data_IF_659696554910
#
_entry.id   IF_659696554910
#
_cell.length_a   1.000
_cell.length_b   1.000
_cell.length_c   1.000
_cell.angle_alpha   90.00
_cell.angle_beta   90.00
_cell.angle_gamma   90.00
#
_symmetry.space_group_name_H-M   'P 1'
#
loop_
_entity.id
_entity.type
_entity.pdbx_description
1 polymer ?
#
# COMPACT_ATOMS: atom_id res chain seq x y z
N UNK A 1 64.34 15.35 -5.30
CA UNK A 1 63.03 13.96 -5.71
C UNK A 1 61.55 14.26 -4.77
N UNK A 2 60.73 14.63 -5.94
CA UNK A 2 59.63 14.85 -5.76
C UNK A 2 58.92 13.89 -6.31
N UNK A 3 58.45 12.66 -5.50
CA UNK A 3 57.30 11.81 -5.80
C UNK A 3 55.95 12.54 -5.79
N UNK A 4 55.38 12.56 -7.15
CA UNK A 4 54.15 12.92 -7.28
C UNK A 4 53.18 12.06 -7.58
N UNK A 5 52.48 11.74 -6.31
CA UNK A 5 50.95 10.94 -5.78
C UNK A 5 49.61 10.99 -7.05
N UNK A 6 49.71 10.34 -8.05
CA UNK A 6 48.35 10.15 -9.11
C UNK A 6 47.63 9.62 -8.33
N UNK A 7 46.43 10.19 -7.99
CA UNK A 7 45.08 9.83 -7.15
C UNK A 7 44.30 9.72 -8.00
N UNK A 8 44.14 8.55 -8.43
CA UNK A 8 43.04 7.79 -9.77
C UNK A 8 41.72 8.38 -9.08
N UNK A 9 40.88 9.01 -9.68
CA UNK A 9 39.76 9.31 -9.77
C UNK A 9 38.47 7.83 -9.94
N UNK A 10 38.42 6.99 -9.38
CA UNK A 10 37.58 5.67 -10.09
C UNK A 10 35.83 6.98 -10.23
N UNK A 11 35.68 6.96 -11.41
CA UNK A 11 34.52 7.41 -11.52
C UNK A 11 33.72 6.11 -12.02
N UNK A 12 32.79 6.26 -10.43
CA UNK A 12 31.56 5.43 -10.41
C UNK A 12 30.40 6.01 -11.15
N UNK A 13 30.33 4.92 -12.21
CA UNK A 13 29.78 5.17 -13.02
C UNK A 13 27.86 4.86 -12.47
N UNK A 14 27.26 5.68 -11.83
CA UNK A 14 26.04 5.07 -11.48
C UNK A 14 25.24 4.68 -12.54
N UNK A 15 24.99 3.82 -12.76
CA UNK A 15 23.83 3.00 -14.05
C UNK A 15 22.77 3.63 -13.30
N UNK A 16 22.21 4.97 -14.24
CA UNK A 16 20.84 5.10 -13.92
C UNK A 16 20.09 3.44 -14.31
N UNK A 17 19.52 3.48 -12.82
CA UNK A 17 18.58 2.13 -13.45
C UNK A 17 17.33 2.20 -13.88
N UNK A 18 16.95 2.06 -15.22
CA UNK A 18 15.50 2.30 -15.75
C UNK A 18 14.34 2.33 -14.96
N UNK A 19 13.92 2.69 -14.37
CA UNK A 19 12.92 2.12 -13.35
C UNK A 19 11.90 2.11 -13.76
N UNK A 20 11.66 0.78 -14.22
CA UNK A 20 10.20 0.21 -14.66
C UNK A 20 9.21 0.63 -14.48
N UNK A 21 8.04 0.79 -15.14
CA UNK A 21 6.70 1.62 -14.97
C UNK A 21 5.81 0.31 -14.87
N UNK A 22 4.68 0.60 -13.66
CA UNK A 22 3.58 -0.86 -14.17
C UNK A 22 3.16 -1.12 -15.80
N UNK A 23 2.98 0.06 -16.75
CA UNK A 23 2.99 -0.34 -18.18
C UNK A 23 3.74 -1.36 -18.78
N UNK A 24 5.05 -1.62 -18.24
CA UNK A 24 6.16 -2.61 -18.82
C UNK A 24 5.40 -4.13 -18.38
N UNK A 25 4.48 -4.15 -17.85
CA UNK A 25 4.20 -5.63 -17.37
C UNK A 25 3.02 -6.03 -17.42
N UNK A 26 2.69 -7.34 -18.04
CA UNK A 26 1.23 -7.47 -18.51
C UNK A 26 0.68 -8.36 -17.89
N UNK A 27 1.53 -8.97 -16.65
CA UNK A 27 1.02 -9.94 -15.42
C UNK A 27 1.31 -9.85 -14.19
N UNK A 28 0.35 -9.95 -13.24
CA UNK A 28 1.02 -9.56 -11.26
C UNK A 28 0.90 -11.08 -10.95
N UNK A 29 1.44 -11.64 -10.09
CA UNK A 29 1.09 -12.32 -9.07
C UNK A 29 0.02 -11.73 -7.39
N UNK A 30 -0.34 -12.20 -7.09
CA UNK A 30 -1.57 -11.27 -6.03
C UNK A 30 -1.51 -12.02 -4.87
N UNK A 31 -1.27 -11.13 -3.99
CA UNK A 31 -1.12 -11.98 -2.81
C UNK A 31 -2.08 -11.88 -1.30
N UNK A 32 -2.99 -11.45 -1.85
CA UNK A 32 -4.63 -10.64 -1.23
C UNK A 32 -4.09 -9.37 -0.22
N UNK A 33 -5.05 -9.53 0.78
CA UNK A 33 -5.12 -8.28 1.17
C UNK A 33 -4.62 -8.36 2.63
N UNK A 34 -3.37 -7.91 3.31
CA UNK A 34 -2.87 -7.53 4.48
C UNK A 34 -3.54 -6.21 5.21
N UNK A 35 -3.92 -7.02 6.05
CA UNK A 35 -4.48 -6.13 7.52
C UNK A 35 -3.54 -5.48 8.27
N UNK A 36 -2.53 -6.21 8.43
CA UNK A 36 -1.45 -5.84 10.00
C UNK A 36 -1.34 -4.17 9.82
N UNK A 37 -1.22 -3.24 9.12
CA UNK A 37 -1.43 -1.88 9.35
C UNK A 37 -2.94 -1.32 9.37
N UNK A 38 -4.27 -2.26 9.42
CA UNK A 38 -5.31 -2.09 9.71
C UNK A 38 -5.39 -1.04 11.18
N UNK A 39 -6.76 -0.28 10.81
CA UNK A 39 -6.51 0.62 11.83
C UNK A 39 -8.08 1.10 12.12
N UNK A 40 -9.17 0.41 13.01
CA UNK A 40 -10.31 0.70 13.01
C UNK A 40 -10.48 1.66 13.97
N UNK A 41 -12.03 2.72 13.44
CA UNK A 41 -11.97 3.88 14.11
C UNK A 41 -13.83 3.81 14.11
N UNK A 42 -14.28 4.05 15.84
CA UNK A 42 -15.47 4.15 15.61
C UNK A 42 -16.32 2.90 15.77
N UNK A 43 -15.82 1.83 16.03
CA UNK A 43 -16.27 0.73 16.26
C UNK A 43 -17.09 0.23 17.29
N UNK A 44 -18.09 -0.45 17.70
CA UNK A 44 -18.88 -1.10 18.64
C UNK A 44 -18.22 -2.56 18.97
N UNK A 45 -17.74 -3.20 18.00
CA UNK A 45 -17.56 -4.76 17.99
C UNK A 45 -16.15 -4.78 18.21
N UNK A 46 -15.81 -6.05 18.69
CA UNK A 46 -14.54 -6.28 19.46
C UNK A 46 -13.54 -6.52 18.26
N UNK A 47 -12.15 -6.32 19.04
CA UNK A 47 -11.05 -6.40 17.90
C UNK A 47 -10.84 -8.02 17.34
N UNK A 48 -11.21 -8.84 18.09
CA UNK A 48 -11.09 -10.01 17.90
C UNK A 48 -12.17 -10.29 16.43
N UNK A 49 -13.33 -10.00 16.34
CA UNK A 49 -14.46 -10.05 15.52
C UNK A 49 -13.70 -8.97 14.69
N UNK A 50 -12.93 -8.50 14.48
CA UNK A 50 -12.22 -7.57 13.17
C UNK A 50 -11.46 -8.33 12.50
N UNK A 51 -10.56 -8.80 13.50
CA UNK A 51 -9.24 -10.22 12.78
C UNK A 51 -9.78 -11.37 12.67
N UNK A 52 -11.21 -11.63 13.26
CA UNK A 52 -12.17 -13.16 12.50
C UNK A 52 -12.91 -12.22 11.26
N UNK A 53 -13.64 -11.26 10.83
CA UNK A 53 -14.13 -10.72 9.40
C UNK A 53 -12.71 -10.36 8.60
N UNK A 54 -11.53 -10.21 8.99
CA UNK A 54 -10.08 -10.03 7.82
C UNK A 54 -9.74 -11.06 7.28
N UNK A 55 -9.40 -11.88 8.55
CA UNK A 55 -8.76 -13.65 7.69
C UNK A 55 -10.61 -13.83 6.88
N UNK A 56 -11.56 -14.09 7.25
CA UNK A 56 -12.82 -14.18 6.29
C UNK A 56 -12.65 -13.20 4.90
N UNK A 57 -12.32 -12.12 5.27
CA UNK A 57 -12.21 -11.19 3.87
C UNK A 57 -10.79 -11.69 2.75
N UNK A 58 -9.90 -11.78 3.37
CA UNK A 58 -9.03 -12.28 2.47
C UNK A 58 -9.31 -13.49 1.67
N UNK A 59 -9.50 -14.26 2.10
CA UNK A 59 -9.94 -16.22 1.58
C UNK A 59 -10.88 -15.72 0.96
N UNK A 60 -11.68 -14.62 0.55
CA UNK A 60 -13.00 -13.94 -0.18
C UNK A 60 -12.06 -14.07 -1.93
N UNK A 61 -10.53 -13.53 -1.53
CA UNK A 61 -9.86 -13.66 -2.74
C UNK A 61 -9.52 -14.93 -3.35
N UNK A 62 -9.79 -15.97 -3.06
CA UNK A 62 -10.02 -17.69 -3.38
C UNK A 62 -11.34 -18.49 -3.48
N UNK A 63 -11.94 -17.95 -3.05
CA UNK A 63 -13.06 -18.58 -3.14
C UNK A 63 -14.38 -17.66 -3.93
N UNK A 64 -13.75 -16.14 -4.00
CA UNK A 64 -14.88 -15.37 -4.86
C UNK A 64 -13.84 -14.67 -5.46
N UNK A 65 -13.24 -15.64 -6.71
CA UNK A 65 -12.70 -14.53 -7.64
C UNK A 65 -13.50 -14.23 -8.81
N UNK A 66 -14.24 -14.59 -9.22
CA UNK A 66 -15.47 -13.99 -10.21
C UNK A 66 -15.31 -12.79 -9.83
N UNK A 67 -16.03 -12.11 -8.36
CA UNK A 67 -16.10 -11.20 -7.80
C UNK A 67 -15.03 -9.77 -7.73
N UNK A 68 -13.43 -10.40 -6.81
CA UNK A 68 -12.59 -9.85 -6.68
C UNK A 68 -11.66 -10.04 -7.63
N UNK A 69 -10.85 -10.49 -7.91
CA UNK A 69 -10.23 -10.96 -8.52
C UNK A 69 -10.24 -10.71 -10.42
N UNK A 70 -11.30 -11.33 -11.02
CA UNK A 70 -11.38 -11.03 -12.32
C UNK A 70 -11.60 -9.34 -12.14
N UNK A 71 -12.34 -8.88 -12.03
CA UNK A 71 -12.86 -7.28 -11.90
C UNK A 71 -11.00 -6.59 -11.69
N UNK A 72 -10.55 -7.04 -10.59
CA UNK A 72 -9.12 -6.68 -10.31
C UNK A 72 -8.54 -6.48 -11.53
N UNK A 73 -8.03 -7.82 -12.32
CA UNK A 73 -7.38 -8.09 -13.49
C UNK A 73 -7.80 -6.93 -14.21
N UNK A 74 -9.28 -6.93 -14.94
CA UNK A 74 -9.77 -6.23 -16.08
C UNK A 74 -9.18 -4.90 -15.74
N UNK A 75 -9.17 -4.60 -14.31
CA UNK A 75 -9.19 -2.51 -14.07
C UNK A 75 -7.51 -2.22 -14.54
N UNK A 76 -6.84 -3.51 -13.52
CA UNK A 76 -5.49 -3.08 -13.59
C UNK A 76 -4.93 -3.38 -15.26
N UNK A 77 -5.91 -4.25 -16.10
CA UNK A 77 -5.07 -4.17 -17.67
C UNK A 77 -3.78 -5.28 -17.94
N UNK A 78 -4.12 -6.32 -16.63
CA UNK A 78 -2.84 -7.17 -16.28
C UNK A 78 -3.49 -8.74 -16.20
N UNK A 79 -2.84 -9.92 -16.49
CA UNK A 79 -3.13 -10.53 -16.45
C UNK A 79 -2.46 -11.55 -15.11
N UNK A 80 -3.10 -11.61 -13.89
CA UNK A 80 -3.18 -12.15 -12.54
C UNK A 80 -3.01 -13.80 -12.43
N UNK A 81 -2.03 -13.58 -12.26
CA UNK A 81 -0.60 -15.66 -12.71
C UNK A 81 -1.44 -16.36 -11.64
N UNK A 82 -1.16 -15.57 -10.25
CA UNK A 82 -1.86 -16.38 -9.35
C UNK A 82 -1.97 -15.70 -8.49
N UNK A 83 -2.93 -16.34 -7.36
CA UNK A 83 -3.49 -15.72 -6.16
C UNK A 83 -3.05 -16.71 -4.78
N UNK A 84 -2.19 -15.78 -4.22
CA UNK A 84 -1.19 -16.70 -2.99
C UNK A 84 -1.86 -15.59 -1.71
N UNK A 85 -2.82 -15.90 -1.00
CA UNK A 85 -3.31 -15.30 0.91
C UNK A 85 -2.40 -15.86 1.71
N UNK A 86 -1.66 -16.53 1.90
CA UNK A 86 -0.69 -17.44 2.59
C UNK A 86 -0.12 -16.42 3.48
N UNK A 87 0.57 -15.79 2.82
CA UNK A 87 1.85 -14.57 4.01
C UNK A 87 0.75 -13.63 4.31
N UNK A 88 -0.46 -13.15 3.80
CA UNK A 88 -1.41 -12.25 4.48
C UNK A 88 -2.00 -12.68 5.61
N UNK A 89 -2.59 -14.13 5.39
CA UNK A 89 -3.54 -14.98 6.34
C UNK A 89 -2.54 -14.64 8.03
N UNK A 90 -1.32 -15.42 7.67
CA UNK A 90 -0.41 -15.28 8.64
C UNK A 90 -0.28 -13.90 9.85
N UNK A 91 -0.11 -12.94 8.89
CA UNK A 91 -0.18 -11.63 9.50
C UNK A 91 -1.65 -11.14 10.09
N UNK A 92 -2.75 -11.36 9.50
CA UNK A 92 -3.55 -11.41 10.51
C UNK A 92 -3.69 -12.14 12.07
N UNK A 93 -2.81 -13.19 12.22
CA UNK A 93 -2.98 -13.72 13.30
C UNK A 93 -2.09 -13.06 14.44
N UNK A 94 -0.53 -12.18 13.85
CA UNK A 94 -0.05 -11.24 14.71
C UNK A 94 -0.50 -10.25 15.03
N UNK A 95 -1.92 -9.89 14.18
CA UNK A 95 -1.86 -7.96 14.77
C UNK A 95 -2.61 -8.14 16.32
N UNK A 96 -1.72 -7.14 17.15
CA UNK A 96 -2.21 -6.12 17.73
C UNK A 96 -3.94 -5.99 18.70
N UNK A 97 -4.54 -6.51 19.38
CA UNK A 97 -5.71 -6.27 19.99
C UNK A 97 -6.08 -4.79 20.28
N UNK A 98 -4.68 -4.66 20.75
CA UNK A 98 -4.87 -3.83 22.10
C UNK A 98 -4.73 -2.77 20.77
N UNK A 99 -3.90 -2.29 19.92
CA UNK A 99 -3.76 -0.98 18.81
C UNK A 99 -5.10 -0.79 17.60
N UNK A 100 -5.51 -2.23 17.73
CA UNK A 100 -6.57 -2.20 16.34
C UNK A 100 -7.53 -1.19 16.11
N UNK A 101 -7.99 -1.02 17.33
CA UNK A 101 -9.21 -0.18 17.65
C UNK A 101 -8.83 1.51 18.10
N UNK A 102 -8.88 2.23 17.57
CA UNK A 102 -8.57 3.18 17.76
C UNK A 102 -9.37 4.60 18.40
N UNK A 103 -9.44 5.49 18.75
CA UNK A 103 -10.86 6.69 19.13
C UNK A 103 -10.27 7.82 18.19
N UNK A 104 -9.58 7.66 17.51
CA UNK A 104 -8.89 9.01 16.75
C UNK A 104 -9.13 8.36 15.46
N UNK A 105 -9.53 9.09 14.41
CA UNK A 105 -8.82 9.07 13.06
C UNK A 105 -7.29 8.75 12.63
N UNK A 106 -6.87 7.59 12.33
CA UNK A 106 -5.04 7.53 12.22
C UNK A 106 -4.64 8.22 11.09
N UNK A 107 -3.34 8.88 11.19
CA UNK A 107 -2.74 9.13 10.25
C UNK A 107 -2.64 8.62 8.79
N UNK A 108 -2.62 8.72 7.95
CA UNK A 108 -2.48 8.20 6.45
C UNK A 108 -1.16 7.70 6.81
N UNK A 109 -0.91 6.42 6.06
CA UNK A 109 0.63 5.50 6.06
C UNK A 109 1.09 6.52 4.99
N UNK A 110 2.74 6.76 5.67
CA UNK A 110 3.63 6.87 4.85
C UNK A 110 4.12 5.74 3.93
N UNK A 111 5.25 6.04 2.88
CA UNK A 111 6.04 5.48 1.99
C UNK A 111 6.84 4.24 2.53
N UNK A 112 7.49 4.80 4.09
CA UNK A 112 8.04 4.14 4.70
C UNK A 112 7.67 2.73 5.63
N UNK A 113 6.11 3.26 6.09
CA UNK A 113 5.35 2.67 6.90
C UNK A 113 5.21 0.83 5.80
N UNK A 114 4.67 1.30 4.42
CA UNK A 114 4.65 0.34 3.88
C UNK A 114 5.77 -0.35 2.80
N UNK A 115 6.95 0.44 2.69
CA UNK A 115 8.00 -0.30 2.87
C UNK A 115 8.46 -0.84 3.59
N UNK A 116 8.37 -0.70 5.09
CA UNK A 116 8.68 -1.64 6.31
C UNK A 116 7.65 -2.75 6.45
N UNK A 117 6.45 -2.78 6.18
CA UNK A 117 5.68 -3.60 6.14
C UNK A 117 5.82 -4.76 5.38
N UNK A 118 6.07 -4.34 3.83
CA UNK A 118 6.18 -4.92 2.68
C UNK A 118 7.29 -6.18 3.52
N UNK A 119 8.04 -5.07 3.98
CA UNK A 119 9.43 -6.45 4.37
C UNK A 119 9.30 -7.55 5.48
N UNK A 120 8.07 -7.53 5.95
CA UNK A 120 7.68 -8.26 6.83
C UNK A 120 6.68 -9.35 6.41
N UNK A 121 6.49 -9.12 5.33
CA UNK A 121 5.74 -10.24 4.26
C UNK A 121 6.69 -11.61 4.29
N UNK A 122 6.12 -12.91 4.70
CA UNK A 122 6.86 -13.83 4.48
C UNK A 122 6.59 -14.22 2.65
N UNK A 123 7.39 -13.81 2.05
CA UNK A 123 7.09 -14.01 0.46
C UNK A 123 8.11 -15.10 0.18
N UNK A 124 7.50 -16.01 -0.85
CA UNK A 124 8.62 -16.75 -1.73
C UNK A 124 9.15 -15.52 -2.75
N UNK A 125 10.18 -16.51 -2.83
CA UNK A 125 11.24 -15.39 -4.23
C UNK A 125 10.66 -15.70 -5.35
N UNK A 126 9.89 -14.34 -6.39
CA UNK A 126 9.57 -14.13 -7.32
C UNK A 126 10.56 -13.17 -8.24
N UNK A 127 10.59 -12.91 -9.04
CA UNK A 127 10.97 -12.24 -10.22
C UNK A 127 10.14 -11.70 -11.03
N UNK A 128 9.31 -11.57 -10.95
CA UNK A 128 8.26 -11.06 -11.24
C UNK A 128 7.18 -9.82 -10.61
N UNK A 129 6.31 -9.36 -11.16
CA UNK A 129 5.75 -7.96 -10.46
C UNK A 129 4.49 -8.72 -9.55
N UNK A 130 4.75 -8.16 -8.39
CA UNK A 130 3.86 -8.47 -7.45
C UNK A 130 2.90 -7.32 -6.85
N UNK A 131 1.73 -7.69 -6.25
CA UNK A 131 1.01 -7.19 -5.66
C UNK A 131 0.10 -7.37 -4.61
N UNK A 132 0.30 -6.55 -2.79
CA UNK A 132 -0.44 -6.73 -2.47
C UNK A 132 -1.49 -5.41 -1.98
N UNK A 133 -2.59 -5.62 -1.68
CA UNK A 133 -3.57 -4.86 -1.09
C UNK A 133 -3.11 -4.54 0.35
N UNK A 134 -3.17 -3.32 0.90
CA UNK A 134 -2.58 -3.02 2.58
C UNK A 134 -3.78 -2.28 3.18
N UNK A 135 -4.16 -2.90 3.97
CA UNK A 135 -5.68 -2.45 4.14
C UNK A 135 -5.20 -0.98 5.29
N UNK A 136 -5.69 0.23 5.69
CA UNK A 136 -5.41 1.07 6.49
C UNK A 136 -6.56 1.65 7.36
N UNK A 137 -6.45 3.06 7.01
CA UNK A 137 -8.21 3.82 8.16
C UNK A 137 -9.34 2.47 7.49
N UNK A 138 -10.43 1.95 8.92
CA UNK A 138 -11.27 1.47 8.47
C UNK A 138 -12.54 2.06 9.40
N UNK A 139 -12.95 2.95 8.96
CA UNK A 139 -13.94 4.13 9.80
C UNK A 139 -15.49 4.04 9.46
N UNK A 140 -16.11 3.49 10.59
CA UNK A 140 -16.85 2.80 10.85
C UNK A 140 -18.23 4.43 10.78
N UNK A 141 -17.61 5.53 11.42
CA UNK A 141 -18.42 6.66 11.28
C UNK A 141 -18.91 7.09 9.63
N UNK A 142 -17.28 7.02 9.27
CA UNK A 142 -17.57 7.33 7.79
C UNK A 142 -18.19 6.64 6.94
N UNK A 143 -18.34 5.00 7.38
CA UNK A 143 -18.35 4.05 6.18
C UNK A 143 -17.33 3.66 5.65
N UNK A 144 -15.94 4.16 5.51
CA UNK A 144 -15.43 4.78 4.32
C UNK A 144 -13.93 3.33 4.83
N UNK A 145 -13.18 2.82 3.59
CA UNK A 145 -11.95 1.92 4.27
C UNK A 145 -10.96 2.52 3.35
N UNK A 146 -9.77 2.31 3.54
CA UNK A 146 -8.28 2.73 2.78
C UNK A 146 -7.55 1.73 2.72
N UNK A 147 -7.55 1.52 1.30
CA UNK A 147 -6.15 0.55 1.04
C UNK A 147 -5.70 1.08 0.02
N UNK A 148 -4.03 0.24 0.31
CA UNK A 148 -3.01 0.94 -0.49
C UNK A 148 -2.84 -0.58 -1.30
N UNK A 149 -2.91 -0.44 -2.78
CA UNK A 149 -2.34 -1.04 -3.94
C UNK A 149 -0.84 -1.20 -4.20
N UNK A 150 -0.32 -1.76 -3.38
CA UNK A 150 1.41 -2.49 -3.68
C UNK A 150 1.98 -3.39 -4.74
N UNK A 151 2.59 -2.18 -5.72
CA UNK A 151 3.04 -2.89 -6.29
C UNK A 151 4.74 -3.25 -6.51
N UNK A 152 4.90 -4.39 -6.47
CA UNK A 152 6.39 -4.35 -6.12
C UNK A 152 7.47 -5.36 -6.98
N UNK A 153 8.44 -5.95 -7.16
CA UNK A 153 9.49 -6.61 -7.88
C UNK A 153 10.88 -6.98 -7.15
N UNK A 154 10.52 -8.02 -7.76
CA UNK A 154 12.27 -8.75 -7.50
C UNK A 154 11.95 -9.44 -6.04
N UNK A 155 13.48 -9.83 -5.84
CA UNK A 155 13.68 -10.27 -4.11
C UNK A 155 13.87 -9.28 -3.14
N UNK A 156 14.11 -8.04 -3.77
CA UNK A 156 14.36 -6.95 -2.77
C UNK A 156 13.31 -6.10 -2.83
N UNK A 157 12.07 -6.87 -3.42
CA UNK A 157 10.65 -6.29 -2.79
C UNK A 157 10.56 -4.55 -3.34
N UNK A 158 11.47 -4.21 -4.60
CA UNK A 158 11.26 -2.68 -4.91
C UNK A 158 10.11 -2.23 -5.31
N UNK A 159 9.83 -0.99 -4.41
CA UNK A 159 8.23 -0.96 -4.95
C UNK A 159 8.29 -0.01 -6.25
N UNK A 160 7.25 -0.33 -7.24
CA UNK A 160 7.32 0.00 -8.74
C UNK A 160 6.25 1.20 -8.64
N UNK A 161 4.66 1.04 -7.61
CA UNK A 161 3.89 1.78 -7.45
C UNK A 161 3.31 1.48 -6.25
N UNK A 162 2.74 2.48 -5.70
CA UNK A 162 1.45 2.23 -4.67
C UNK A 162 1.12 3.41 -4.63
N UNK A 163 -0.29 3.10 -4.94
CA UNK A 163 -1.69 4.17 -4.59
C UNK A 163 -2.80 4.01 -3.87
N UNK A 164 -3.00 4.84 -2.83
CA UNK A 164 -4.35 4.66 -1.76
C UNK A 164 -5.58 4.83 -2.77
N UNK A 165 -6.86 3.84 -2.00
CA UNK A 165 -8.19 4.20 -2.61
C UNK A 165 -9.02 4.03 -1.44
N UNK A 166 -9.93 4.38 -1.71
CA UNK A 166 -10.98 4.47 -0.52
C UNK A 166 -12.44 4.07 -0.87
N UNK A 167 -12.77 3.05 -0.43
CA UNK A 167 -14.04 2.42 -0.70
C UNK A 167 -15.16 2.28 0.43
N UNK A 168 -16.41 3.08 0.25
CA UNK A 168 -17.67 2.68 0.45
C UNK A 168 -17.73 1.54 1.33
N UNK A 169 -18.11 1.41 2.33
CA UNK A 169 -18.63 -0.25 2.86
C UNK A 169 -20.17 -0.16 2.91
N UNK A 170 -20.65 -1.26 3.08
CA UNK A 170 -21.99 -1.71 3.02
C UNK A 170 -22.42 -3.44 2.81
N UNK A 171 -23.39 -3.37 3.37
CA UNK A 171 -23.94 -4.76 3.42
C UNK A 171 -24.23 -5.72 4.49
N UNK A 172 -24.43 -6.69 4.71
CA UNK A 172 -25.08 -7.18 6.66
C UNK A 172 -23.77 -8.10 7.15
N UNK A 173 -23.45 -7.59 7.93
CA UNK A 173 -22.31 -8.52 8.93
C UNK A 173 -21.28 -7.97 8.53
N UNK A 174 -20.31 -8.15 9.59
CA UNK A 174 -19.13 -7.35 9.60
C UNK A 174 -17.67 -7.78 8.24
N UNK A 175 -17.65 -8.96 8.23
CA UNK A 175 -17.07 -9.50 6.87
C UNK A 175 -17.46 -9.14 5.63
N UNK A 176 -18.97 -8.83 5.45
CA UNK A 176 -19.44 -8.63 4.07
C UNK A 176 -19.26 -7.09 3.84
N UNK A 177 -19.31 -6.79 5.10
CA UNK A 177 -19.72 -4.48 5.42
C UNK A 177 -18.08 -4.11 4.51
N UNK A 178 -17.01 -4.72 5.06
CA UNK A 178 -15.75 -4.26 4.61
C UNK A 178 -15.12 -5.38 3.52
N UNK A 179 -15.42 -5.85 3.10
CA UNK A 179 -15.53 -6.75 1.82
C UNK A 179 -16.13 -6.08 0.67
N UNK A 180 -17.22 -5.20 1.03
CA UNK A 180 -17.59 -4.20 0.07
C UNK A 180 -17.09 -3.05 -0.48
N UNK A 181 -16.32 -2.44 0.94
CA UNK A 181 -15.14 -1.55 0.64
C UNK A 181 -14.40 -1.94 -0.22
N UNK A 182 -13.61 -2.83 0.29
CA UNK A 182 -12.28 -3.26 -0.78
C UNK A 182 -12.86 -3.43 -2.30
N UNK A 183 -14.07 -4.18 -2.62
CA UNK A 183 -14.59 -4.99 -3.58
C UNK A 183 -14.84 -2.92 -4.38
N UNK A 184 -15.12 -2.31 -3.74
CA UNK A 184 -15.97 -0.58 -4.70
C UNK A 184 -14.20 0.11 -4.92
N UNK A 185 -13.30 -0.03 -4.10
CA UNK A 185 -12.14 0.54 -4.58
C UNK A 185 -11.43 0.04 -5.69
N UNK A 186 -11.60 -1.30 -6.59
CA UNK A 186 -11.56 -1.37 -7.73
C UNK A 186 -12.27 -0.82 -9.07
N UNK A 187 -12.89 -0.56 -8.41
CA UNK A 187 -13.93 0.19 -9.16
C UNK A 187 -13.52 1.56 -9.44
N UNK A 188 -12.47 1.82 -8.51
CA UNK A 188 -11.79 3.23 -8.74
C UNK A 188 -10.54 3.22 -9.47
N UNK A 189 -10.26 2.17 -9.98
CA UNK A 189 -8.74 1.97 -10.44
C UNK A 189 -9.36 2.61 -11.77
N UNK A 190 -8.65 3.61 -12.30
CA UNK A 190 -8.35 4.16 -13.33
C UNK A 190 -7.33 3.55 -14.20
N UNK A 191 -7.19 3.10 -15.43
CA UNK A 191 -5.93 3.01 -16.05
C UNK A 191 -4.86 3.74 -16.14
N UNK A 192 -5.56 4.55 -16.93
CA UNK A 192 -4.49 5.96 -17.28
C UNK A 192 -4.11 6.79 -16.40
N UNK A 193 -4.57 6.84 -15.46
CA UNK A 193 -4.60 7.74 -14.03
C UNK A 193 -3.30 6.50 -13.32
N UNK A 194 -3.29 5.23 -13.42
CA UNK A 194 -2.41 4.36 -12.76
C UNK A 194 -1.64 4.17 -13.21
N UNK A 195 -0.96 4.35 -14.28
CA UNK A 195 -0.52 3.89 -15.14
C UNK A 195 1.34 5.20 -15.06
N UNK A 196 0.13 6.36 -14.99
CA UNK A 196 1.20 7.63 -14.82
C UNK A 196 1.12 8.64 -13.72
N UNK A 197 0.77 7.44 -12.55
CA UNK A 197 0.94 8.24 -11.46
C UNK A 197 2.40 8.81 -10.83
N UNK A 198 3.75 7.52 -11.07
CA UNK A 198 4.91 7.51 -10.51
C UNK A 198 5.28 9.02 -10.25
N UNK A 199 5.18 10.07 -11.75
CA UNK A 199 5.19 11.23 -11.69
C UNK A 199 5.27 12.05 -10.32
N UNK A 200 3.95 11.54 -9.73
CA UNK A 200 3.45 12.39 -8.83
C UNK A 200 3.75 12.52 -7.21
N UNK A 201 4.20 11.02 -7.29
CA UNK A 201 4.59 10.75 -5.90
C UNK A 201 5.30 11.33 -5.49
N UNK A 202 6.91 11.44 -6.14
CA UNK A 202 8.25 11.75 -6.21
C UNK A 202 7.76 13.91 -6.17
N UNK A 203 7.33 14.69 -7.36
CA UNK A 203 6.78 15.51 -7.18
C UNK A 203 5.86 16.08 -5.51
N UNK A 204 4.72 15.58 -5.41
CA UNK A 204 3.68 15.66 -4.17
C UNK A 204 4.54 15.62 -2.88
N UNK A 205 5.16 14.76 -2.97
CA UNK A 205 5.93 14.21 -1.62
C UNK A 205 6.91 15.27 -1.10
N UNK A 206 7.82 16.09 -2.61
CA UNK A 206 8.74 17.20 -2.17
C UNK A 206 7.96 18.63 -2.23
N UNK A 207 6.60 18.43 -3.12
CA UNK A 207 5.70 19.84 -2.45
C UNK A 207 5.17 20.01 -1.10
N UNK A 208 4.86 18.58 -0.44
CA UNK A 208 4.12 18.52 0.86
C UNK A 208 5.01 19.20 1.72
N UNK A 209 6.82 18.40 1.55
CA UNK A 209 7.77 18.90 2.52
C UNK A 209 8.06 20.31 2.43
N UNK A 210 8.07 20.89 1.34
CA UNK A 210 7.87 22.36 0.92
C UNK A 210 7.39 23.16 1.80
N UNK A 211 5.96 22.57 1.29
CA UNK A 211 4.90 23.47 2.33
C UNK A 211 5.05 23.82 3.64
N UNK A 212 5.05 21.94 4.31
CA UNK A 212 5.85 22.57 5.76
C UNK A 212 6.78 23.25 6.24
N UNK A 213 7.49 22.55 5.18
CA UNK A 213 8.92 23.66 5.68
C UNK A 213 8.79 25.45 5.96
N UNK A 214 7.99 26.03 4.93
CA UNK A 214 7.68 27.23 4.61
C UNK A 214 6.62 27.24 6.06
N UNK A 215 5.52 26.72 6.25
CA UNK A 215 4.80 26.80 7.76
C UNK A 215 5.77 26.89 8.73
N UNK A 216 6.53 26.28 8.80
CA UNK A 216 7.44 26.14 10.35
C UNK A 216 8.45 27.44 10.43
N UNK A 217 9.35 27.93 9.01
CA UNK A 217 10.20 28.74 9.13
C UNK A 217 9.25 30.07 9.17
N UNK A 218 8.38 30.06 8.69
CA UNK A 218 7.35 31.61 8.39
C UNK A 218 6.98 31.75 9.73
N UNK A 219 7.05 31.61 10.64
CA UNK A 219 6.03 31.12 12.36
C UNK A 219 7.34 32.04 13.23
N UNK A 220 8.60 32.33 12.62
CA UNK A 220 9.86 32.96 13.63
C UNK A 220 9.87 34.24 13.38
N UNK A 221 9.22 35.12 12.79
CA UNK A 221 10.02 36.63 12.56
C UNK A 221 8.64 37.39 12.51
N UNK A 222 7.82 37.46 13.36
CA UNK A 222 6.53 38.54 14.20
C UNK A 222 6.66 38.51 15.31
N UNK A 223 7.46 38.63 16.14
CA UNK A 223 7.36 39.22 17.68
C UNK A 223 8.68 39.92 17.48
N UNK A 224 8.81 41.49 17.38
CA UNK A 224 10.02 42.55 17.75
C UNK A 224 9.49 43.73 17.17
N UNK A 225 8.68 44.29 17.33
CA UNK A 225 8.42 46.21 17.61
C UNK A 225 7.60 46.21 18.62
#
# INVERSE_FOLDING_TARGET
>A
MVLAAIAGIACLSLKAQDTKQLSDYTSVKFYGIDFALAQVVGAEETPGDFISAFREIDRLMLSEEEKYVTPLAKRLKMAIKSVDIEPTLKRVEDIDETELIQNKTPEALTEQDIEFELQELELPEYDGLSLVVMAGEINKGTKMGTFYYVFFEGPEREIVSCMPFKGQAGGFGLRNYWASSFYRTIAEINPTKFYNSKKKIKEGVTEGFQAVKEKVTGKGEKEGK
#
